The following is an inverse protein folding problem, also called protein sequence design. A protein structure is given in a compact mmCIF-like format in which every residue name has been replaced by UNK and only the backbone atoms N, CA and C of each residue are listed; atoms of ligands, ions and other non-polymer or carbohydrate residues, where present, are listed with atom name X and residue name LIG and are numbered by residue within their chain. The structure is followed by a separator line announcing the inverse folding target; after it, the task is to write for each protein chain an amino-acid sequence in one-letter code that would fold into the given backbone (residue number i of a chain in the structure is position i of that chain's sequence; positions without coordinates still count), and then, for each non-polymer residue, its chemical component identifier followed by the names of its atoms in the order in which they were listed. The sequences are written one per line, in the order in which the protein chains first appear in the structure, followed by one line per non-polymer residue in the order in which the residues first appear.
data_IF_551299453198
#
_entry.id   IF_551299453198
#
_cell.length_a   1.000
_cell.length_b   1.000
_cell.length_c   1.000
_cell.angle_alpha   90.00
_cell.angle_beta   90.00
_cell.angle_gamma   90.00
#
_symmetry.space_group_name_H-M   'P 1'
#
loop_
_entity.id
_entity.type
_entity.pdbx_description
1 polymer ?
#
# COMPACT_ATOMS: atom_id res chain seq x y z
N UNK A 1 18.42 44.12 1.21
CA UNK A 1 18.98 43.11 2.65
C UNK A 1 17.85 42.06 2.16
N UNK A 2 18.32 40.71 1.24
CA UNK A 2 17.04 39.90 1.10
C UNK A 2 17.05 39.00 2.15
N UNK A 3 16.30 39.02 3.65
CA UNK A 3 16.23 38.20 4.35
C UNK A 3 16.25 36.40 3.21
N UNK A 4 16.93 35.73 3.28
CA UNK A 4 16.45 33.99 2.97
C UNK A 4 16.25 33.20 3.72
N UNK A 5 15.36 32.28 3.48
CA UNK A 5 14.30 31.60 4.53
C UNK A 5 15.42 30.58 5.14
N UNK A 6 15.53 30.70 5.93
CA UNK A 6 16.74 29.76 7.07
C UNK A 6 15.71 28.79 6.97
N UNK A 7 16.42 27.10 6.04
CA UNK A 7 15.70 25.97 6.25
C UNK A 7 15.72 25.94 8.11
N UNK A 8 14.43 25.97 8.12
CA UNK A 8 13.83 25.25 9.74
C UNK A 8 13.90 23.49 9.67
N UNK A 9 14.87 23.18 10.33
CA UNK A 9 15.41 21.89 10.24
C UNK A 9 13.84 20.85 10.61
N UNK A 10 13.18 20.37 10.03
CA UNK A 10 11.85 19.67 9.85
C UNK A 10 12.41 18.28 11.04
N UNK A 11 11.87 17.85 12.21
CA UNK A 11 12.21 17.27 12.89
C UNK A 11 12.45 15.70 12.42
N UNK A 12 13.53 15.23 12.18
CA UNK A 12 13.27 13.68 11.41
C UNK A 12 13.12 12.91 11.95
N UNK A 13 11.74 13.25 13.23
CA UNK A 13 10.74 11.88 13.81
C UNK A 13 9.71 11.75 12.49
N UNK A 14 10.62 11.64 11.74
CA UNK A 14 9.19 10.70 9.96
C UNK A 14 9.04 9.00 10.91
N UNK A 15 8.48 8.93 11.38
CA UNK A 15 7.99 7.41 11.76
C UNK A 15 7.87 7.01 10.43
N UNK A 16 9.21 6.21 9.85
CA UNK A 16 8.89 5.88 8.38
C UNK A 16 7.65 5.19 8.09
N UNK A 17 6.86 5.57 7.17
CA UNK A 17 5.23 4.63 7.17
C UNK A 17 5.64 3.45 5.92
N UNK A 18 4.97 2.41 6.11
CA UNK A 18 5.63 1.26 5.14
C UNK A 18 3.93 0.68 4.82
N UNK A 19 3.88 0.50 3.56
CA UNK A 19 2.34 -0.10 3.01
C UNK A 19 2.30 -1.17 1.81
N UNK A 20 1.55 -2.31 1.82
CA UNK A 20 1.55 -2.56 0.60
C UNK A 20 0.36 -2.27 -0.59
N UNK A 21 0.81 -2.72 -1.77
CA UNK A 21 0.23 -2.31 -3.19
C UNK A 21 0.29 -3.05 -4.11
N UNK A 22 -0.99 -3.36 -4.35
CA UNK A 22 -1.41 -4.92 -4.92
C UNK A 22 -2.16 -4.91 -5.94
N UNK A 23 -2.47 -5.93 -7.14
CA UNK A 23 -3.18 -6.42 -7.86
C UNK A 23 -4.21 -7.32 -7.46
N UNK A 24 -5.94 -6.88 -7.85
CA UNK A 24 -7.04 -7.74 -7.27
C UNK A 24 -7.13 -8.68 -8.48
N UNK A 25 -6.44 -9.59 -9.03
CA UNK A 25 -6.07 -10.21 -9.52
C UNK A 25 -5.47 -11.79 -9.26
N UNK A 26 -5.85 -12.71 -9.85
CA UNK A 26 -4.72 -13.87 -9.22
C UNK A 26 -5.30 -14.95 -7.80
N UNK A 27 -4.18 -15.29 -7.14
CA UNK A 27 -4.75 -14.66 -5.65
C UNK A 27 -5.01 -13.95 -4.48
N UNK A 28 -4.89 -12.76 -5.07
CA UNK A 28 -5.18 -11.30 -4.79
C UNK A 28 -6.99 -11.52 -5.04
N UNK A 29 -7.24 -11.66 -5.89
CA UNK A 29 -8.68 -11.47 -6.23
C UNK A 29 -9.48 -12.35 -5.60
N UNK A 30 -9.40 -13.20 -4.46
CA UNK A 30 -10.06 -13.07 -3.34
C UNK A 30 -9.81 -12.53 -2.36
N UNK A 31 -11.43 -11.59 -1.51
CA UNK A 31 -11.24 -10.77 -0.63
C UNK A 31 -11.19 -11.33 0.77
N UNK A 32 -10.71 -12.75 1.19
CA UNK A 32 -10.75 -13.28 1.93
C UNK A 32 -9.28 -13.35 2.12
N UNK A 33 -8.47 -13.52 0.93
CA UNK A 33 -6.60 -13.26 1.16
C UNK A 33 -6.32 -11.90 1.32
N UNK A 34 -7.01 -10.76 0.90
CA UNK A 34 -6.90 -9.60 1.30
C UNK A 34 -7.11 -9.05 2.96
N UNK A 35 -8.14 -9.84 2.95
CA UNK A 35 -8.46 -9.72 4.61
C UNK A 35 -7.09 -10.06 5.30
N UNK A 36 -6.86 -11.59 5.32
CA UNK A 36 -5.71 -11.57 5.76
C UNK A 36 -4.52 -10.75 5.71
N UNK A 37 -3.85 -10.25 4.51
CA UNK A 37 -3.19 -9.79 4.47
C UNK A 37 -2.60 -8.60 5.25
N UNK A 38 -4.24 -7.75 5.09
CA UNK A 38 -3.92 -6.46 5.34
C UNK A 38 -4.28 -6.96 7.71
N UNK A 39 -4.75 -7.90 8.03
CA UNK A 39 -4.46 -7.93 9.31
C UNK A 39 -2.47 -8.25 9.64
N UNK A 40 -1.35 -8.88 8.99
CA UNK A 40 -1.06 -9.76 9.20
C UNK A 40 -0.21 -8.05 8.97
N UNK A 41 -0.20 -7.16 7.97
CA UNK A 41 0.45 -5.69 7.53
C UNK A 41 0.26 -5.02 8.88
N UNK A 42 -1.18 -4.71 9.45
CA UNK A 42 -1.52 -4.12 10.51
C UNK A 42 -0.74 -4.85 11.73
N UNK A 43 -0.17 -6.20 11.63
CA UNK A 43 0.59 -6.85 13.16
C UNK A 43 1.60 -6.74 12.80
N UNK A 44 1.88 -5.92 11.62
CA UNK A 44 3.86 -6.14 11.13
C UNK A 44 4.05 -4.34 11.61
N UNK A 45 2.96 -3.54 11.85
CA UNK A 45 3.47 -2.02 12.19
C UNK A 45 3.11 -1.51 10.44
N UNK A 46 2.60 -1.90 9.47
CA UNK A 46 2.29 -1.21 8.69
C UNK A 46 0.79 -0.43 8.64
N UNK A 47 1.55 0.69 7.70
CA UNK A 47 0.06 1.64 8.13
C UNK A 47 -1.01 1.35 6.78
N UNK A 48 -0.79 0.53 5.65
CA UNK A 48 -2.03 0.27 4.91
C UNK A 48 -1.74 -0.59 3.86
N UNK A 49 -2.52 -1.27 3.39
CA UNK A 49 -2.69 -2.77 2.45
C UNK A 49 -3.70 -1.60 1.14
N UNK A 50 -3.14 -1.29 -0.37
CA UNK A 50 -4.04 -0.66 -1.25
C UNK A 50 -4.39 -1.63 -2.67
N UNK A 51 -5.16 -1.03 -3.01
CA UNK A 51 -5.56 -2.24 -4.37
C UNK A 51 -6.11 -0.95 -5.49
N UNK A 52 -5.33 -1.30 -6.60
CA UNK A 52 -5.77 -1.11 -7.89
C UNK A 52 -7.32 -1.56 -8.29
N UNK A 53 -7.97 -0.17 -9.59
CA UNK A 53 -8.94 -0.69 -9.71
C UNK A 53 -9.18 -2.04 -10.73
N UNK A 54 -7.97 -1.94 -11.53
CA UNK A 54 -7.89 -2.38 -12.71
C UNK A 54 -8.45 -4.29 -12.68
N UNK A 55 -9.83 -3.66 -13.84
CA UNK A 55 -10.12 -5.29 -14.06
C UNK A 55 -8.67 -6.21 -14.46
N UNK A 56 -8.66 -7.39 -13.68
CA UNK A 56 -7.98 -8.59 -14.48
C UNK A 56 -9.32 -8.99 -15.95
N UNK A 57 -8.16 -9.49 -16.90
CA UNK A 57 -8.98 -10.86 -17.80
C UNK A 57 -9.19 -11.99 -17.38
N UNK A 58 -10.30 -12.48 -16.87
CA UNK A 58 -10.54 -13.75 -16.80
C UNK A 58 -10.36 -14.04 -17.85
N UNK A 59 -8.95 -15.33 -18.16
CA UNK A 59 -9.41 -16.31 -19.10
C UNK A 59 -10.05 -17.61 -18.35
N UNK A 60 -11.36 -17.64 -19.53
CA UNK A 60 -12.06 -19.32 -19.02
C UNK A 60 -11.20 -19.98 -19.82
N UNK A 61 -9.86 -20.70 -18.46
CA UNK A 61 -9.62 -21.84 -19.20
C UNK A 61 -10.00 -23.04 -18.95
N UNK A 62 -11.34 -23.02 -19.70
CA UNK A 62 -12.15 -24.57 -20.11
C UNK A 62 -12.51 -24.49 -21.35
N UNK A 63 -12.42 -24.83 -22.65
CA UNK A 63 -12.56 -25.19 -24.10
C UNK A 63 -12.45 -26.77 -24.45
#
# INVERSE_FOLDING_TARGET
MSQQPTLEKVPMNENLRFAVYLPPFGPFGDPNVLVELAVRAEAAGWDGVFLWDRRGHRRDADR
#
